data_IF_017441132346
#
_entry.id   IF_017441132346
#
_cell.length_a   1.000
_cell.length_b   1.000
_cell.length_c   1.000
_cell.angle_alpha   90.00
_cell.angle_beta   90.00
_cell.angle_gamma   90.00
#
_symmetry.space_group_name_H-M   'P 1'
#
loop_
_entity.id
_entity.type
_entity.pdbx_description
1 polymer ?
#
# COMPACT_ATOMS: atom_id res chain seq x y z
N UNK A 1 -3.89 2.80 -4.46
CA UNK A 1 -2.85 2.45 -5.24
C UNK A 1 -2.01 3.32 -6.14
N UNK A 2 -2.80 4.59 -6.47
CA UNK A 2 -2.02 5.79 -7.07
C UNK A 2 -0.44 6.54 -6.52
N UNK A 3 -0.89 6.53 -5.20
CA UNK A 3 -0.11 6.61 -4.11
C UNK A 3 1.46 5.98 -3.81
N UNK A 4 0.39 4.79 -3.94
CA UNK A 4 1.89 3.36 -4.12
C UNK A 4 2.76 3.88 -5.09
N UNK A 5 1.79 3.95 -6.15
CA UNK A 5 2.87 3.91 -7.26
C UNK A 5 4.12 5.54 -7.58
N UNK A 6 3.23 6.74 -7.27
CA UNK A 6 4.27 7.44 -6.87
C UNK A 6 5.44 7.65 -6.16
N UNK A 7 5.46 6.77 -5.09
CA UNK A 7 6.32 6.69 -4.17
C UNK A 7 7.48 6.25 -5.02
N UNK A 8 7.10 5.36 -5.83
CA UNK A 8 8.72 4.63 -7.20
C UNK A 8 9.65 3.73 -6.67
N UNK A 9 9.35 3.13 -5.17
CA UNK A 9 9.78 2.09 -4.20
C UNK A 9 8.90 1.25 -4.50
N UNK A 10 9.75 -0.36 -4.44
CA UNK A 10 8.84 -1.53 -4.06
C UNK A 10 8.04 -2.30 -3.05
N UNK A 11 8.52 -1.19 -1.98
CA UNK A 11 7.43 -1.51 -1.05
C UNK A 11 7.51 0.03 0.14
N UNK A 12 6.63 0.77 -0.03
CA UNK A 12 6.65 1.97 0.24
C UNK A 12 6.70 2.25 1.87
N UNK A 13 7.17 2.81 2.87
CA UNK A 13 6.41 2.82 4.14
C UNK A 13 4.96 3.39 4.06
N UNK A 14 3.51 2.80 5.23
CA UNK A 14 2.90 3.35 5.32
C UNK A 14 2.69 4.52 5.27
N UNK A 15 3.70 5.39 6.58
CA UNK A 15 3.38 6.88 6.86
C UNK A 15 3.81 7.42 5.41
N UNK A 16 4.38 6.69 4.09
CA UNK A 16 5.64 8.08 3.18
C UNK A 16 3.49 7.47 1.99
N UNK A 17 3.28 6.88 2.47
CA UNK A 17 1.96 6.63 1.92
C UNK A 17 1.06 7.32 2.31
N UNK A 18 0.49 7.53 3.58
CA UNK A 18 -0.20 8.24 4.34
C UNK A 18 -0.53 9.44 4.21
N UNK A 19 0.97 9.76 3.94
CA UNK A 19 1.34 11.70 3.80
C UNK A 19 1.04 11.76 2.56
N UNK A 20 1.04 10.98 1.31
CA UNK A 20 0.36 10.94 -0.12
C UNK A 20 -1.11 11.22 0.02
N UNK A 21 -2.20 10.54 0.49
CA UNK A 21 -3.12 9.86 0.61
C UNK A 21 -4.53 10.62 1.82
N UNK A 22 -3.24 11.25 3.05
CA UNK A 22 -3.79 11.85 3.96
C UNK A 22 -5.36 10.92 4.60
N UNK A 23 -4.78 10.11 5.12
CA UNK A 23 -6.16 9.43 5.25
C UNK A 23 -6.00 9.30 6.98
N UNK A 24 -7.00 8.84 7.75
CA UNK A 24 -7.04 8.21 8.87
C UNK A 24 -6.00 6.98 8.86
N UNK A 25 -4.97 6.88 9.67
CA UNK A 25 -4.61 5.27 9.84
C UNK A 25 -5.31 4.09 9.59
N UNK A 26 -6.58 3.82 10.25
CA UNK A 26 -7.40 2.98 10.09
C UNK A 26 -8.00 2.80 9.13
N UNK A 27 -8.32 3.59 8.57
CA UNK A 27 -9.19 3.83 7.50
C UNK A 27 -8.38 3.60 5.56
N UNK A 28 -6.55 4.15 5.98
CA UNK A 28 -6.00 3.55 5.08
C UNK A 28 -5.42 1.53 5.25
N UNK A 29 -5.50 1.70 6.72
CA UNK A 29 -5.34 0.15 7.30
C UNK A 29 -6.41 -0.81 6.76
N UNK A 30 -7.67 -0.38 6.74
CA UNK A 30 -8.70 -1.54 6.19
C UNK A 30 -8.46 -1.10 4.51
N UNK A 31 -8.31 -0.19 3.72
CA UNK A 31 -8.15 0.32 2.08
C UNK A 31 -6.69 -0.88 1.69
N UNK A 32 -5.75 -0.89 2.36
CA UNK A 32 -4.45 -1.35 2.13
C UNK A 32 -4.68 -3.15 2.90
N UNK A 33 -5.88 -3.49 3.17
CA UNK A 33 -6.40 -5.07 3.52
C UNK A 33 -7.08 -5.43 2.76
N UNK A 34 -8.12 -4.38 1.93
CA UNK A 34 -9.15 -4.75 1.09
C UNK A 34 -8.02 -4.94 -0.08
N UNK A 35 -7.26 -4.25 -0.60
CA UNK A 35 -6.45 -4.20 -1.96
C UNK A 35 -5.54 -5.25 -2.11
N UNK A 36 -5.12 -6.04 -0.94
CA UNK A 36 -4.14 -6.88 -0.60
C UNK A 36 -4.81 -8.14 -0.51
N UNK A 37 -6.79 -8.40 -0.16
CA UNK A 37 -7.29 -9.54 -0.62
C UNK A 37 -7.70 -9.49 -2.00
N UNK A 38 -7.56 -8.32 -2.45
CA UNK A 38 -7.89 -8.58 -4.13
C UNK A 38 -6.63 -8.78 -5.04
N UNK A 39 -5.20 -9.10 -4.35
CA UNK A 39 -4.19 -9.61 -5.17
C UNK A 39 -3.41 -8.15 -5.40
N UNK A 40 -4.16 -7.07 -5.81
CA UNK A 40 -3.79 -5.59 -6.21
C UNK A 40 -2.46 -4.99 -5.19
N UNK A 41 -2.31 -5.44 -4.16
CA UNK A 41 -0.72 -4.90 -3.24
C UNK A 41 -0.55 -6.22 -2.29
N UNK A 42 0.64 -5.82 -1.76
CA UNK A 42 1.50 -6.73 -1.08
C UNK A 42 1.57 -6.41 -0.04
N UNK A 43 1.24 -6.50 1.05
CA UNK A 43 1.77 -5.57 2.97
C UNK A 43 2.69 -6.28 3.56
N UNK A 44 3.46 -5.21 3.78
CA UNK A 44 4.50 -6.19 5.33
C UNK A 44 3.91 -5.78 6.27
N UNK A 45 4.25 -6.58 7.52
CA UNK A 45 3.93 -6.24 8.58
C UNK A 45 5.05 -6.23 9.58
N UNK A 46 4.65 -5.34 10.79
CA UNK A 46 6.15 -4.97 12.04
C UNK A 46 6.83 -6.23 11.83
N UNK A 47 6.34 -7.69 12.06
CA UNK A 47 7.17 -8.80 11.94
C UNK A 47 8.42 -8.46 11.41
N UNK A 48 8.35 -7.77 10.02
CA UNK A 48 8.87 -8.08 8.58
C UNK A 48 10.21 -6.29 8.77
N UNK A 49 9.93 -5.42 9.67
CA UNK A 49 10.39 -4.28 9.98
C UNK A 49 10.19 -3.30 11.04
N UNK A 50 11.48 -3.34 11.61
CA UNK A 50 11.13 -2.12 12.92
C UNK A 50 10.90 -0.77 11.96
N UNK A 51 9.93 0.21 12.66
CA UNK A 51 9.70 1.55 12.68
C UNK A 51 7.87 1.81 12.20
N UNK A 52 6.79 2.08 12.87
CA UNK A 52 6.00 3.03 11.96
C UNK A 52 4.81 1.79 11.52
N UNK A 53 3.95 0.93 12.30
CA UNK A 53 3.05 0.10 11.50
C UNK A 53 1.59 1.45 11.71
N UNK A 54 0.95 0.66 10.79
CA UNK A 54 -0.31 1.25 11.07
C UNK A 54 -1.33 0.41 12.08
N UNK A 55 -2.56 1.13 12.75
CA UNK A 55 -3.19 0.13 13.34
C UNK A 55 -3.75 -1.45 13.95
N UNK A 56 -3.30 -1.61 12.25
CA UNK A 56 -3.28 -2.74 11.86
C UNK A 56 -2.53 -3.84 11.40
N UNK A 57 -1.45 -3.29 11.83
CA UNK A 57 0.20 -4.04 12.50
C UNK A 57 1.41 -3.86 10.42
N UNK A 58 0.10 -2.93 9.91
CA UNK A 58 0.96 -3.05 8.23
C UNK A 58 2.02 -1.91 8.68
N UNK A 59 3.37 -1.85 7.96
CA UNK A 59 4.03 -1.22 7.78
C UNK A 59 4.18 -0.64 6.40
N UNK A 60 4.30 -1.55 5.23
CA UNK A 60 4.63 -1.20 4.18
C UNK A 60 3.50 -1.59 3.02
N UNK A 61 3.42 -1.40 1.99
CA UNK A 61 2.12 -1.58 0.94
C UNK A 61 3.13 -1.40 -0.05
N UNK A 62 3.07 -2.90 -1.01
CA UNK A 62 4.23 -2.71 -2.68
C UNK A 62 2.84 -3.16 -3.49
N UNK A 63 2.99 -2.26 -4.95
CA UNK A 63 2.28 -3.10 -6.23
C UNK A 63 2.73 -4.10 -6.31
N UNK A 64 1.41 -5.70 -6.45
CA UNK A 64 1.60 -6.75 -7.28
C UNK A 64 1.79 -6.42 -9.01
N UNK A 65 2.41 -7.61 -9.65
CA UNK A 65 2.12 -7.23 -10.53
C UNK A 65 0.10 -7.11 -11.56
N UNK A 66 -0.57 -7.67 -10.84
CA UNK A 66 -2.34 -7.36 -11.16
C UNK A 66 -2.04 -6.19 -10.62
N UNK A 67 -1.60 -5.38 -9.45
CA UNK A 67 -1.85 -3.96 -9.56
C UNK A 67 -1.43 -3.13 -10.06
N UNK A 68 -0.21 -3.36 -11.09
CA UNK A 68 0.42 -2.44 -11.57
C UNK A 68 -0.24 -2.41 -12.85
N UNK A 69 -0.91 -3.48 -13.41
CA UNK A 69 -1.79 -4.07 -14.64
C UNK A 69 -3.02 -3.52 -14.71
N UNK A 70 -3.75 -3.23 -13.24
CA UNK A 70 -4.86 -2.43 -13.25
C UNK A 70 -4.51 -0.84 -13.21
N UNK A 71 -3.23 -0.16 -12.43
CA UNK A 71 -3.02 1.35 -12.71
C UNK A 71 -2.29 1.40 -14.22
N UNK A 72 -1.75 0.80 -14.77
CA UNK A 72 -1.67 1.07 -16.43
C UNK A 72 -3.42 1.20 -17.15
N UNK A 73 -4.19 0.99 -16.91
CA UNK A 73 -5.29 1.02 -17.68
C UNK A 73 -5.25 0.17 -19.00
N UNK A 74 -6.27 -0.31 -19.60
CA UNK A 74 -6.05 -0.60 -21.34
C UNK A 74 -5.81 0.74 -21.90
N UNK A 75 -4.67 0.53 -22.29
CA UNK A 75 -4.04 1.75 -23.25
C UNK A 75 -5.22 1.30 -24.64
N UNK A 76 -5.98 2.23 -25.17
CA UNK A 76 -6.52 2.30 -26.59
C UNK A 76 -5.93 3.08 -26.79
#
# INVERSE_FOLDING_TARGET
MKAIAALRVPYPKADRINSLVKLDPVELGARLGGLEMQGYVKTQSETDMEHSSLPNGICAAGLTNLGKRALSGPRW
#
